data_IF_590047601225
#
_entry.id   IF_590047601225
#
_cell.length_a   1.000
_cell.length_b   1.000
_cell.length_c   1.000
_cell.angle_alpha   90.00
_cell.angle_beta   90.00
_cell.angle_gamma   90.00
#
_symmetry.space_group_name_H-M   'P 1'
#
loop_
_entity.id
_entity.type
_entity.pdbx_description
1 polymer ?
#
# COMPACT_ATOMS: atom_id res chain seq x y z
N UNK A 1 -108.08 22.91 155.45
CA UNK A 1 -107.16 22.09 156.26
C UNK A 1 -105.75 21.75 155.75
N UNK A 2 -104.86 21.76 155.61
CA UNK A 2 -103.01 20.78 155.67
C UNK A 2 -103.72 19.20 155.18
N UNK A 3 -102.48 18.72 154.80
CA UNK A 3 -101.04 18.85 154.46
C UNK A 3 -100.78 17.62 153.91
N UNK A 4 -99.56 17.31 153.43
CA UNK A 4 -98.37 15.87 153.28
C UNK A 4 -99.46 15.06 152.15
N UNK A 5 -98.29 14.72 151.58
CA UNK A 5 -96.77 14.49 151.28
C UNK A 5 -96.49 12.86 150.98
N UNK A 6 -96.11 12.55 149.40
CA UNK A 6 -94.78 11.55 149.74
C UNK A 6 -94.83 11.54 148.01
N UNK A 7 -93.31 10.29 148.23
CA UNK A 7 -92.17 11.06 147.27
C UNK A 7 -92.36 9.80 145.65
N UNK A 8 -91.67 9.87 144.51
CA UNK A 8 -91.12 8.89 143.96
C UNK A 8 -90.63 8.74 141.90
N UNK A 9 -89.35 8.50 141.68
CA UNK A 9 -88.61 8.84 140.75
C UNK A 9 -88.95 8.02 139.58
N UNK A 10 -89.00 8.30 138.01
CA UNK A 10 -88.18 7.94 136.63
C UNK A 10 -88.57 6.20 136.11
N UNK A 11 -88.68 6.56 135.18
CA UNK A 11 -88.54 6.24 133.56
C UNK A 11 -88.79 4.67 132.87
N UNK A 12 -89.47 3.85 131.83
CA UNK A 12 -89.38 3.66 130.99
C UNK A 12 -90.20 3.35 129.66
N UNK A 13 -91.11 4.18 129.11
CA UNK A 13 -92.32 3.79 128.16
C UNK A 13 -91.73 4.07 126.56
N UNK A 14 -90.52 4.81 125.88
CA UNK A 14 -90.36 4.84 125.01
C UNK A 14 -89.66 3.93 124.19
N UNK A 15 -89.22 2.66 124.98
CA UNK A 15 -88.78 1.00 124.10
C UNK A 15 -89.90 0.89 123.70
N UNK A 16 -90.99 0.56 124.24
CA UNK A 16 -91.96 -0.42 123.40
C UNK A 16 -92.30 0.40 122.47
N UNK A 17 -92.47 1.59 121.84
CA UNK A 17 -93.00 2.02 120.25
C UNK A 17 -91.74 1.25 119.12
N UNK A 18 -90.73 1.43 119.51
CA UNK A 18 -89.81 0.53 118.54
C UNK A 18 -89.82 -0.68 118.20
N UNK A 19 -90.34 -1.22 119.33
CA UNK A 19 -90.19 -3.14 118.92
C UNK A 19 -91.48 -3.64 118.07
N UNK A 20 -92.74 -2.66 117.98
CA UNK A 20 -94.08 -2.91 117.16
C UNK A 20 -93.31 -2.78 115.75
N UNK A 21 -92.63 -1.28 115.47
CA UNK A 21 -92.07 -1.02 114.04
C UNK A 21 -91.28 -1.97 113.50
N UNK A 22 -90.93 -2.52 114.36
CA UNK A 22 -89.40 -3.71 113.63
C UNK A 22 -90.69 -4.84 113.21
N UNK A 23 -91.48 -5.80 113.71
CA UNK A 23 -92.58 -6.83 113.73
C UNK A 23 -92.96 -6.02 112.31
N UNK A 24 -93.44 -5.15 111.89
CA UNK A 24 -94.58 -5.35 111.03
C UNK A 24 -93.66 -4.95 109.09
N UNK A 25 -92.23 -4.31 109.91
CA UNK A 25 -91.07 -4.31 108.79
C UNK A 25 -90.99 -5.53 108.18
N UNK A 26 -90.82 -6.89 109.29
CA UNK A 26 -90.09 -8.23 109.25
C UNK A 26 -91.08 -9.19 108.46
N UNK A 27 -92.62 -8.77 108.66
CA UNK A 27 -93.53 -9.47 107.83
C UNK A 27 -93.29 -9.01 106.49
N UNK A 28 -93.38 -8.13 105.84
CA UNK A 28 -93.58 -7.60 104.80
C UNK A 28 -92.62 -8.71 103.91
N UNK A 29 -91.51 -8.54 103.96
CA UNK A 29 -90.14 -8.99 103.33
C UNK A 29 -90.15 -10.25 103.13
N UNK A 30 -91.24 -10.99 103.65
CA UNK A 30 -90.95 -12.67 103.66
C UNK A 30 -91.97 -13.00 103.09
N UNK A 31 -92.91 -12.29 102.51
CA UNK A 31 -94.05 -12.58 101.41
C UNK A 31 -93.80 -12.39 100.50
N UNK A 32 -92.64 -11.51 99.98
CA UNK A 32 -92.50 -10.90 98.63
C UNK A 32 -91.21 -11.97 97.62
N UNK A 33 -91.18 -13.28 98.97
CA UNK A 33 -89.59 -14.28 98.25
C UNK A 33 -90.49 -15.43 98.27
N UNK A 34 -91.69 -15.75 98.09
CA UNK A 34 -92.50 -16.76 97.71
C UNK A 34 -93.16 -16.66 96.32
N UNK A 35 -93.50 -16.45 95.32
CA UNK A 35 -94.68 -16.17 94.29
C UNK A 35 -93.85 -16.19 93.14
N UNK A 36 -93.35 -17.21 92.56
CA UNK A 36 -92.76 -17.34 91.20
C UNK A 36 -93.85 -17.51 90.38
N UNK A 37 -94.72 -17.21 89.68
CA UNK A 37 -95.27 -17.93 88.16
C UNK A 37 -95.93 -16.84 86.90
N UNK A 38 -95.45 -17.32 86.07
CA UNK A 38 -95.76 -16.84 84.60
C UNK A 38 -94.94 -16.47 83.37
N UNK A 39 -94.16 -17.40 82.95
CA UNK A 39 -93.40 -17.26 81.64
C UNK A 39 -94.71 -16.46 80.63
N UNK A 40 -94.23 -15.76 79.53
CA UNK A 40 -94.93 -16.47 77.89
C UNK A 40 -93.52 -15.91 77.46
N UNK A 41 -92.23 -16.03 76.51
CA UNK A 41 -91.80 -15.93 75.60
C UNK A 41 -92.49 -16.28 74.15
N UNK A 42 -92.16 -15.34 73.19
CA UNK A 42 -91.70 -15.17 71.57
C UNK A 42 -90.85 -14.61 70.95
N UNK A 43 -90.10 -14.74 70.41
CA UNK A 43 -88.79 -13.83 70.14
C UNK A 43 -88.39 -13.30 68.89
N UNK A 44 -87.68 -11.96 68.39
CA UNK A 44 -87.28 -11.84 67.59
C UNK A 44 -86.12 -12.48 66.33
N UNK A 45 -86.64 -12.16 65.39
CA UNK A 45 -85.56 -12.46 64.45
C UNK A 45 -84.36 -11.45 64.20
N UNK A 46 -83.05 -11.92 64.33
CA UNK A 46 -81.84 -11.37 63.88
C UNK A 46 -80.88 -11.43 62.71
N UNK A 47 -80.93 -10.60 61.78
CA UNK A 47 -79.91 -10.55 60.46
C UNK A 47 -79.20 -9.35 60.33
N UNK A 48 -77.86 -9.59 59.94
CA UNK A 48 -77.37 -7.79 59.71
C UNK A 48 -77.33 -7.23 58.14
N UNK A 49 -77.91 -6.31 58.15
CA UNK A 49 -77.54 -5.33 56.77
C UNK A 49 -76.68 -4.01 56.97
N UNK A 50 -75.57 -4.11 56.15
CA UNK A 50 -74.99 -3.16 56.29
C UNK A 50 -75.30 -1.49 55.07
N UNK A 51 -74.80 -0.88 55.65
CA UNK A 51 -75.34 0.60 54.66
C UNK A 51 -74.36 0.96 53.45
N UNK A 52 -74.86 0.98 52.29
CA UNK A 52 -74.15 1.05 50.92
C UNK A 52 -73.54 2.55 50.54
N UNK A 53 -72.17 2.60 50.37
CA UNK A 53 -71.59 4.20 49.83
C UNK A 53 -70.81 4.11 48.22
N UNK A 54 -71.28 4.64 47.82
CA UNK A 54 -71.29 5.45 46.46
C UNK A 54 -69.89 6.41 46.13
N UNK A 55 -68.62 5.64 45.23
CA UNK A 55 -67.85 6.19 45.40
C UNK A 55 -67.27 5.96 44.04
N UNK A 56 -65.83 6.53 43.00
CA UNK A 56 -65.83 6.61 42.03
C UNK A 56 -64.75 5.32 42.26
N UNK A 57 -65.53 4.53 41.13
CA UNK A 57 -64.47 3.08 41.61
C UNK A 57 -63.83 3.52 40.37
N UNK A 58 -62.11 3.04 40.61
CA UNK A 58 -61.30 2.98 39.48
C UNK A 58 -60.80 1.82 38.77
N UNK A 59 -61.46 0.90 38.19
CA UNK A 59 -60.84 0.30 37.39
C UNK A 59 -59.65 0.07 36.83
N UNK A 60 -58.60 -0.26 37.60
CA UNK A 60 -57.04 -0.56 37.35
C UNK A 60 -57.66 -2.30 36.65
N UNK A 61 -57.22 -2.07 35.22
CA UNK A 61 -56.63 -3.53 34.45
C UNK A 61 -55.09 -3.36 33.88
N UNK A 62 -54.46 -4.12 34.84
CA UNK A 62 -53.11 -4.36 34.72
C UNK A 62 -52.90 -5.28 33.39
N UNK A 63 -52.57 -4.45 32.48
CA UNK A 63 -52.40 -5.31 30.99
C UNK A 63 -50.60 -5.58 31.12
N UNK A 64 -50.43 -6.94 30.93
CA UNK A 64 -48.86 -7.04 30.63
C UNK A 64 -48.80 -6.74 29.26
N UNK A 65 -47.98 -6.12 28.60
CA UNK A 65 -47.73 -5.60 27.49
C UNK A 65 -46.02 -5.58 27.06
N UNK A 66 -45.54 -6.05 26.27
CA UNK A 66 -43.81 -5.92 25.85
C UNK A 66 -43.83 -5.02 24.54
N UNK A 67 -42.88 -3.92 24.94
CA UNK A 67 -42.60 -2.58 24.03
C UNK A 67 -41.76 -3.68 22.93
N UNK A 68 -42.42 -3.12 22.13
CA UNK A 68 -41.23 -3.38 20.38
C UNK A 68 -41.41 -2.17 19.57
N UNK A 69 -39.84 -2.28 18.84
CA UNK A 69 -40.07 -1.24 17.71
C UNK A 69 -40.62 -1.31 16.54
N UNK A 70 -41.19 -0.21 16.61
CA UNK A 70 -41.85 -0.22 15.10
C UNK A 70 -41.32 -0.06 13.89
N UNK A 71 -40.38 0.60 14.07
CA UNK A 71 -39.17 0.75 12.59
C UNK A 71 -38.02 0.17 13.06
N UNK A 72 -37.17 -0.76 12.52
CA UNK A 72 -35.91 -1.13 13.03
C UNK A 72 -34.61 -1.31 12.04
N UNK A 73 -33.54 -0.68 12.14
CA UNK A 73 -32.64 -0.78 11.56
C UNK A 73 -31.52 -1.63 11.42
N UNK A 74 -31.12 -2.24 10.86
CA UNK A 74 -29.94 -3.50 11.28
C UNK A 74 -28.56 -3.07 10.36
N UNK A 75 -28.02 -2.59 11.29
CA UNK A 75 -26.33 -2.42 10.65
C UNK A 75 -25.52 -3.72 10.75
N UNK A 76 -25.15 -3.76 9.10
CA UNK A 76 -24.05 -4.17 9.42
C UNK A 76 -23.02 -4.15 9.04
N UNK A 77 -21.90 -5.13 9.46
CA UNK A 77 -20.49 -4.64 9.13
C UNK A 77 -20.11 -4.74 7.20
N UNK A 78 -19.50 -3.65 6.36
CA UNK A 78 -19.25 -4.32 5.03
C UNK A 78 -18.03 -4.08 5.12
N UNK A 79 -16.99 -4.90 5.96
CA UNK A 79 -15.15 -5.06 5.90
C UNK A 79 -15.84 -6.09 5.90
N UNK A 80 -14.57 -6.54 4.60
CA UNK A 80 -14.13 -8.11 3.98
C UNK A 80 -13.85 -8.56 5.20
N UNK A 81 -13.90 -9.77 5.35
CA UNK A 81 -13.19 -10.85 6.53
C UNK A 81 -13.45 -10.52 7.83
N UNK A 82 -12.24 -10.71 8.90
CA UNK A 82 -12.95 -10.79 10.40
C UNK A 82 -12.07 -9.80 11.14
N UNK A 83 -12.78 -8.52 11.56
CA UNK A 83 -12.29 -7.79 12.22
C UNK A 83 -12.69 -7.35 13.36
N UNK A 84 -11.95 -7.04 14.45
CA UNK A 84 -12.37 -7.18 15.69
C UNK A 84 -12.68 -5.71 16.48
N UNK A 85 -14.00 -5.73 17.03
CA UNK A 85 -14.39 -4.29 17.34
C UNK A 85 -13.07 -3.62 18.61
N UNK A 86 -13.26 -2.47 18.20
CA UNK A 86 -12.22 -1.79 19.35
C UNK A 86 -13.07 -1.15 20.46
N UNK A 87 -13.95 -0.35 19.69
CA UNK A 87 -14.94 0.33 20.95
C UNK A 87 -16.86 -0.03 20.21
N UNK A 88 -17.64 -0.06 20.99
CA UNK A 88 -18.94 -0.31 20.96
C UNK A 88 -19.57 0.49 22.14
N UNK A 89 -20.90 1.33 21.58
CA UNK A 89 -21.24 2.16 23.03
C UNK A 89 -22.50 0.91 23.39
N UNK A 90 -22.53 1.67 24.71
CA UNK A 90 -23.24 0.97 25.82
C UNK A 90 -24.96 0.51 25.07
N UNK A 91 -25.41 -0.53 25.75
CA UNK A 91 -26.95 -0.66 25.56
C UNK A 91 -27.82 0.13 25.73
N UNK A 92 -28.78 0.63 25.42
CA UNK A 92 -30.25 1.83 25.63
C UNK A 92 -29.12 3.07 25.99
N UNK A 93 -28.07 3.75 24.96
CA UNK A 93 -27.73 4.63 24.80
C UNK A 93 -28.87 5.62 23.83
N UNK A 94 -29.23 6.49 23.72
CA UNK A 94 -29.72 7.15 22.99
C UNK A 94 -29.16 8.12 21.77
N UNK A 95 -29.07 7.75 20.71
CA UNK A 95 -28.44 8.09 19.39
C UNK A 95 -28.53 9.06 18.41
N UNK A 96 -27.69 9.59 17.75
CA UNK A 96 -28.31 10.79 16.31
C UNK A 96 -27.68 10.09 15.36
N UNK A 97 -28.21 10.85 14.40
CA UNK A 97 -27.36 10.14 13.03
C UNK A 97 -25.78 10.99 12.72
N UNK A 98 -25.12 10.21 13.00
CA UNK A 98 -23.35 10.00 12.23
C UNK A 98 -23.02 9.94 13.78
N UNK A 99 -23.58 9.59 14.98
CA UNK A 99 -22.68 9.36 15.83
C UNK A 99 -21.75 7.84 16.01
N UNK A 100 -20.93 7.86 15.91
CA UNK A 100 -19.96 6.50 16.08
C UNK A 100 -20.76 5.46 16.98
N UNK A 101 -21.02 4.52 16.64
CA UNK A 101 -21.93 2.94 17.54
C UNK A 101 -20.76 2.12 17.33
N UNK A 102 -19.62 1.81 16.67
CA UNK A 102 -19.15 0.83 16.56
C UNK A 102 -17.72 1.15 15.76
N UNK A 103 -16.28 0.88 16.23
CA UNK A 103 -15.00 1.16 15.78
C UNK A 103 -14.73 0.25 15.59
N UNK A 104 -14.21 -0.13 14.06
CA UNK A 104 -13.69 -1.24 13.72
C UNK A 104 -12.01 -1.63 13.71
N UNK A 105 -11.14 -2.53 14.10
CA UNK A 105 -9.65 -3.10 13.44
C UNK A 105 -9.42 -2.81 12.36
N UNK A 106 -9.15 -1.77 11.64
CA UNK A 106 -8.85 -1.94 9.89
C UNK A 106 -7.14 -2.01 9.72
N UNK A 107 -6.40 -2.13 10.69
CA UNK A 107 -4.76 -2.40 10.76
C UNK A 107 -4.43 -3.10 9.48
N UNK A 108 -5.41 -3.96 10.03
CA UNK A 108 -4.50 -4.98 8.57
C UNK A 108 -5.19 -4.28 7.10
N UNK A 109 -5.67 -4.17 6.85
CA UNK A 109 -6.68 -3.45 5.60
C UNK A 109 -5.51 -1.79 5.20
N UNK A 110 -4.84 -1.12 6.49
CA UNK A 110 -4.59 0.08 5.54
C UNK A 110 -3.20 -0.51 5.38
N UNK A 111 -1.96 -1.37 6.30
CA UNK A 111 -1.13 -2.63 5.44
C UNK A 111 -1.07 -3.08 4.50
N UNK A 112 -2.02 -3.92 3.90
CA UNK A 112 -2.27 -4.36 3.05
C UNK A 112 -2.44 -3.15 1.83
N UNK A 113 -3.35 -1.95 1.81
CA UNK A 113 -3.39 -1.14 0.96
C UNK A 113 -1.97 -0.15 1.07
N UNK A 114 -1.00 -0.41 2.11
CA UNK A 114 0.30 0.35 1.96
C UNK A 114 1.06 -0.55 1.03
N UNK A 115 1.05 -2.02 1.21
CA UNK A 115 1.72 -2.69 0.49
C UNK A 115 1.54 -3.18 -0.91
N UNK A 116 0.16 -2.87 -1.07
CA UNK A 116 -0.48 -2.82 -2.41
C UNK A 116 -0.01 -1.77 -3.51
N UNK A 117 -0.06 0.14 -2.72
CA UNK A 117 0.56 1.22 -3.17
C UNK A 117 2.21 0.67 -3.70
N UNK A 118 2.83 0.16 -2.35
CA UNK A 118 4.21 0.16 -2.55
C UNK A 118 4.47 -1.06 -4.16
N UNK A 119 3.90 -2.22 -3.80
CA UNK A 119 3.74 -2.79 -5.31
C UNK A 119 3.47 -2.21 -6.53
N UNK A 120 2.76 -1.28 -6.57
CA UNK A 120 2.09 -0.55 -7.77
C UNK A 120 3.36 0.43 -8.23
N UNK A 121 3.89 1.05 -6.94
CA UNK A 121 4.78 2.38 -7.56
C UNK A 121 6.12 1.69 -7.96
N UNK A 122 6.63 0.73 -7.02
CA UNK A 122 7.64 -0.70 -7.82
C UNK A 122 7.82 -1.24 -9.39
N UNK A 123 6.22 -1.68 -9.26
CA UNK A 123 5.84 -1.99 -10.70
C UNK A 123 6.12 -0.39 -11.65
N UNK A 124 5.51 0.43 -11.32
CA UNK A 124 5.37 1.85 -12.36
C UNK A 124 7.13 2.16 -12.45
N UNK A 125 7.93 2.33 -11.31
CA UNK A 125 9.21 2.44 -11.69
C UNK A 125 9.73 1.22 -12.35
N UNK A 126 9.58 0.09 -12.11
CA UNK A 126 10.12 -0.58 -13.20
C UNK A 126 9.90 -0.65 -14.06
N UNK A 127 8.73 -0.29 -15.01
CA UNK A 127 8.45 0.17 -16.13
C UNK A 127 8.82 1.50 -16.70
N UNK A 128 8.93 2.34 -15.78
CA UNK A 128 9.58 3.50 -16.62
C UNK A 128 11.24 3.46 -16.99
N UNK A 129 11.94 2.94 -16.11
CA UNK A 129 13.46 2.06 -16.17
C UNK A 129 13.15 1.30 -17.52
N UNK A 130 12.81 0.27 -17.56
CA UNK A 130 12.61 -0.51 -18.82
C UNK A 130 12.19 0.26 -19.86
N UNK A 131 11.27 1.44 -19.98
CA UNK A 131 10.80 2.44 -21.17
C UNK A 131 12.00 3.21 -21.49
N UNK A 132 12.78 4.16 -20.40
CA UNK A 132 14.23 5.06 -20.80
C UNK A 132 15.28 3.92 -21.08
N UNK A 133 15.31 2.61 -20.41
CA UNK A 133 16.44 1.97 -21.08
C UNK A 133 16.38 1.60 -22.82
N UNK A 134 15.24 1.02 -22.98
CA UNK A 134 14.18 0.85 -24.22
C UNK A 134 15.36 2.27 -25.34
N UNK A 135 14.68 3.18 -24.71
CA UNK A 135 15.25 4.90 -25.53
C UNK A 135 16.28 4.93 -25.73
N UNK A 136 17.60 4.41 -24.72
CA UNK A 136 18.60 4.68 -24.54
C UNK A 136 19.34 3.74 -25.78
N UNK A 137 18.73 2.28 -25.45
CA UNK A 137 19.15 1.15 -26.58
C UNK A 137 19.16 1.56 -28.49
N UNK A 138 18.05 1.77 -28.30
CA UNK A 138 17.46 2.65 -29.43
C UNK A 138 18.24 3.88 -30.36
N UNK A 139 18.60 4.19 -29.32
CA UNK A 139 19.26 5.77 -29.85
C UNK A 139 20.56 5.32 -29.93
N UNK A 140 21.20 4.24 -29.13
CA UNK A 140 22.76 3.72 -29.37
C UNK A 140 22.79 2.98 -30.83
N UNK A 141 21.81 1.92 -30.76
CA UNK A 141 21.63 1.24 -32.04
C UNK A 141 21.61 2.56 -32.94
N UNK A 142 20.62 3.46 -33.33
CA UNK A 142 20.68 4.04 -34.11
C UNK A 142 22.05 4.58 -34.75
N UNK A 143 22.89 5.11 -33.62
CA UNK A 143 24.40 6.10 -33.51
C UNK A 143 24.87 4.93 -34.07
N UNK A 144 25.31 3.54 -33.52
CA UNK A 144 26.19 2.43 -34.24
C UNK A 144 25.95 2.07 -35.53
N UNK A 145 24.71 2.26 -36.09
CA UNK A 145 24.68 2.19 -37.62
C UNK A 145 24.78 3.31 -38.11
N UNK A 146 24.92 4.72 -37.55
CA UNK A 146 25.10 5.63 -38.40
C UNK A 146 26.85 5.25 -38.83
N UNK A 147 27.08 5.55 -37.63
CA UNK A 147 28.95 5.09 -37.58
C UNK A 147 29.37 4.21 -38.51
N UNK A 148 28.79 3.12 -38.65
CA UNK A 148 29.20 1.72 -39.63
C UNK A 148 29.15 2.64 -41.06
N UNK A 149 28.02 2.84 -41.02
CA UNK A 149 27.52 3.34 -42.62
C UNK A 149 28.31 4.49 -42.97
N UNK A 150 28.99 5.91 -42.14
CA UNK A 150 29.90 6.57 -42.30
C UNK A 150 31.13 5.93 -42.15
N UNK A 151 32.00 5.09 -41.91
CA UNK A 151 33.11 4.66 -41.52
C UNK A 151 32.66 3.70 -43.41
N UNK A 152 31.81 2.95 -43.56
CA UNK A 152 31.86 2.40 -45.42
C UNK A 152 31.81 3.11 -46.31
N UNK A 153 31.44 4.15 -45.89
CA UNK A 153 31.32 5.70 -47.05
C UNK A 153 32.99 6.01 -47.10
N UNK A 154 33.42 6.32 -46.04
CA UNK A 154 35.11 6.66 -45.94
C UNK A 154 35.80 5.89 -46.34
N UNK A 155 35.84 4.42 -46.31
CA UNK A 155 36.38 3.33 -46.96
C UNK A 155 36.18 3.00 -48.04
N UNK A 156 35.23 3.71 -48.91
CA UNK A 156 34.63 3.62 -50.51
C UNK A 156 35.66 4.47 -50.78
N UNK A 157 35.47 5.68 -50.12
CA UNK A 157 35.91 6.78 -50.61
C UNK A 157 37.44 6.75 -50.78
N UNK A 158 38.14 6.35 -49.48
CA UNK A 158 39.74 5.75 -49.64
C UNK A 158 39.93 4.68 -50.64
N UNK A 159 39.26 3.80 -51.31
CA UNK A 159 39.48 2.79 -52.05
C UNK A 159 39.56 3.43 -53.51
N UNK A 160 38.09 4.25 -53.30
CA UNK A 160 38.39 5.21 -54.74
C UNK A 160 39.61 6.00 -55.53
N UNK A 161 40.20 6.99 -54.14
CA UNK A 161 40.65 7.88 -54.41
C UNK A 161 42.12 7.02 -54.29
N UNK A 162 42.72 5.86 -53.90
CA UNK A 162 44.01 5.09 -54.04
C UNK A 162 43.43 4.69 -55.88
N UNK A 163 42.08 3.88 -56.05
CA UNK A 163 42.32 2.87 -57.28
C UNK A 163 42.58 4.32 -58.66
N UNK A 164 41.86 5.63 -58.17
CA UNK A 164 41.75 6.28 -59.24
C UNK A 164 42.47 7.42 -59.22
N UNK A 165 42.97 7.37 -58.37
CA UNK A 165 44.60 8.38 -58.73
C UNK A 165 45.44 8.23 -57.79
N UNK A 166 45.88 7.34 -56.79
CA UNK A 166 47.33 7.46 -55.72
C UNK A 166 48.00 5.96 -56.75
N UNK A 167 47.41 5.11 -57.11
CA UNK A 167 47.32 3.82 -57.85
C UNK A 167 48.06 4.56 -59.31
N UNK A 168 47.67 5.53 -60.07
CA UNK A 168 47.89 5.49 -61.32
C UNK A 168 48.94 6.23 -61.30
N UNK A 169 48.90 7.31 -60.50
CA UNK A 169 50.12 7.88 -60.28
C UNK A 169 51.42 7.15 -60.06
N UNK A 170 51.31 6.38 -58.96
CA UNK A 170 52.34 5.33 -58.22
C UNK A 170 53.13 4.67 -59.78
N UNK A 171 51.98 4.14 -60.68
CA UNK A 171 52.26 3.23 -61.75
C UNK A 171 52.90 4.16 -62.76
N UNK A 172 52.60 5.27 -62.96
CA UNK A 172 53.23 6.26 -64.02
C UNK A 172 54.51 6.65 -63.20
N UNK A 173 54.56 6.81 -61.78
CA UNK A 173 56.33 7.46 -61.57
C UNK A 173 57.41 5.97 -61.52
N UNK A 174 56.87 4.72 -61.22
CA UNK A 174 57.33 3.76 -61.71
C UNK A 174 57.88 3.57 -63.20
N UNK A 175 57.13 3.52 -63.42
CA UNK A 175 57.00 2.95 -65.46
C UNK A 175 58.12 5.01 -65.71
N UNK A 176 57.83 6.12 -65.68
CA UNK A 176 59.14 7.09 -65.81
C UNK A 176 60.15 6.48 -65.04
N UNK A 177 60.73 6.19 -63.85
CA UNK A 177 62.08 5.54 -63.46
C UNK A 177 62.45 4.48 -64.38
N UNK A 178 61.30 3.64 -64.93
CA UNK A 178 62.11 2.47 -65.91
C UNK A 178 62.63 3.13 -67.28
N UNK A 179 61.85 4.10 -68.01
CA UNK A 179 62.42 4.66 -68.86
C UNK A 179 63.84 5.70 -68.59
N UNK A 180 63.82 6.37 -67.89
CA UNK A 180 65.04 6.68 -67.30
C UNK A 180 66.14 6.08 -67.02
N UNK A 181 66.45 4.94 -66.83
CA UNK A 181 66.90 3.59 -66.43
C UNK A 181 67.37 3.05 -67.16
N UNK A 182 66.42 2.65 -68.42
CA UNK A 182 66.46 2.20 -69.65
C UNK A 182 67.38 3.08 -70.31
N UNK A 183 66.98 4.22 -70.82
CA UNK A 183 67.52 5.48 -71.43
C UNK A 183 69.03 5.44 -71.01
N UNK A 184 69.12 4.93 -69.67
CA UNK A 184 70.86 5.69 -68.74
C UNK A 184 71.48 4.20 -69.26
N UNK A 185 71.02 3.32 -69.26
CA UNK A 185 71.69 1.81 -69.92
C UNK A 185 72.02 2.15 -71.16
N UNK A 186 71.07 2.56 -72.45
CA UNK A 186 71.45 2.32 -73.78
C UNK A 186 72.64 3.50 -73.67
N UNK A 187 72.97 4.66 -72.80
CA UNK A 187 73.77 5.47 -73.31
C UNK A 187 75.19 4.93 -73.16
N UNK A 188 75.30 3.88 -71.75
CA UNK A 188 76.13 3.95 -70.90
C UNK A 188 76.81 2.82 -72.05
N UNK A 189 75.63 1.41 -72.39
CA UNK A 189 75.97 0.43 -73.59
C UNK A 189 76.47 0.55 -74.70
N UNK A 190 76.75 2.22 -75.54
CA UNK A 190 76.61 2.51 -76.15
C UNK A 190 78.54 3.35 -76.18
N UNK A 191 78.32 3.72 -74.88
CA UNK A 191 79.75 4.70 -74.48
C UNK A 191 80.85 3.31 -74.15
N UNK A 192 79.98 2.47 -73.82
CA UNK A 192 81.42 0.87 -73.16
C UNK A 192 82.05 0.28 -74.88
N UNK A 193 80.69 0.83 -76.41
CA UNK A 193 80.97 -0.19 -77.36
C UNK A 193 81.96 0.74 -77.80
N UNK A 194 81.60 1.91 -77.68
CA UNK A 194 82.93 3.10 -78.61
C UNK A 194 84.63 2.87 -77.89
N UNK A 195 84.30 2.72 -76.42
CA UNK A 195 85.62 2.79 -75.73
C UNK A 195 86.20 1.41 -76.33
N UNK A 196 85.59 0.52 -75.98
CA UNK A 196 85.82 -1.31 -76.62
C UNK A 196 87.02 -0.86 -77.23
N UNK A 197 86.18 -0.02 -78.71
CA UNK A 197 86.53 -0.11 -80.04
C UNK A 197 87.89 0.98 -79.83
N UNK A 198 87.83 1.86 -79.19
CA UNK A 198 89.00 2.94 -79.07
C UNK A 198 90.26 1.91 -78.41
N UNK A 199 90.02 1.50 -76.89
CA UNK A 199 90.85 0.46 -76.81
C UNK A 199 91.62 -0.40 -77.89
N UNK A 200 90.90 -0.98 -78.24
CA UNK A 200 91.55 -1.69 -79.47
C UNK A 200 92.29 -1.42 -80.51
N UNK A 201 92.30 -0.05 -80.79
CA UNK A 201 93.00 0.74 -81.54
C UNK A 201 94.20 1.66 -80.57
N UNK A 202 93.95 1.47 -79.16
CA UNK A 202 94.79 1.31 -78.37
C UNK A 202 94.97 2.96 -78.15
N UNK A 203 93.72 3.79 -78.67
CA UNK A 203 93.70 4.90 -77.95
C UNK A 203 93.02 5.56 -76.69
N UNK A 204 92.91 4.12 -75.78
CA UNK A 204 92.17 4.55 -74.37
C UNK A 204 93.11 4.00 -73.65
N UNK A 205 92.99 4.02 -71.77
CA UNK A 205 93.85 2.54 -71.33
C UNK A 205 92.92 1.45 -70.81
N UNK A 206 93.25 0.95 -70.01
CA UNK A 206 92.71 -0.96 -69.71
C UNK A 206 92.19 0.20 -68.11
N UNK A 207 92.49 1.20 -67.38
CA UNK A 207 91.46 1.45 -66.23
C UNK A 207 90.03 2.58 -66.75
N UNK A 208 90.35 3.07 -67.76
CA UNK A 208 89.26 3.86 -68.48
C UNK A 208 87.89 2.81 -68.94
N UNK A 209 88.73 1.70 -70.07
CA UNK A 209 87.57 1.01 -70.28
C UNK A 209 86.99 0.01 -69.29
N UNK A 210 87.57 -0.14 -68.26
CA UNK A 210 86.80 -1.07 -66.37
C UNK A 210 86.35 0.08 -65.96
N UNK A 211 86.21 1.58 -65.70
CA UNK A 211 85.23 2.02 -65.47
C UNK A 211 83.96 2.16 -65.97
N UNK A 212 83.98 1.95 -67.86
CA UNK A 212 82.82 2.04 -68.34
C UNK A 212 82.22 0.60 -68.06
N UNK A 213 83.05 0.16 -68.00
CA UNK A 213 82.47 -1.58 -67.75
C UNK A 213 81.48 -1.43 -66.87
N UNK A 214 81.91 -0.91 -65.61
CA UNK A 214 81.49 -0.60 -64.38
C UNK A 214 80.04 0.26 -64.57
N UNK A 215 80.07 1.28 -64.86
CA UNK A 215 79.84 2.13 -65.21
C UNK A 215 78.11 1.81 -66.02
N UNK A 216 77.94 1.10 -66.84
CA UNK A 216 77.02 -0.27 -67.42
C UNK A 216 76.27 -1.09 -66.76
N UNK A 217 77.26 -1.98 -66.05
CA UNK A 217 76.94 -3.38 -65.27
C UNK A 217 76.18 -1.95 -64.11
N UNK A 218 76.44 -1.28 -63.55
CA UNK A 218 75.87 -0.24 -62.75
C UNK A 218 74.23 0.07 -63.18
N UNK A 219 73.96 0.63 -64.70
CA UNK A 219 73.01 1.24 -65.32
C UNK A 219 72.02 -0.24 -65.51
N UNK A 220 72.67 -1.29 -66.05
CA UNK A 220 71.98 -2.19 -65.87
C UNK A 220 71.47 -2.61 -64.32
N UNK A 221 72.01 -2.72 -63.53
CA UNK A 221 71.41 -3.30 -62.46
C UNK A 221 70.65 -2.26 -61.81
N UNK A 222 70.24 -0.72 -62.30
CA UNK A 222 69.47 0.11 -61.57
C UNK A 222 68.48 -0.04 -62.45
N UNK A 223 68.08 -0.48 -63.50
CA UNK A 223 67.11 -0.80 -64.77
C UNK A 223 66.68 -2.30 -64.12
N UNK A 224 67.00 -3.40 -63.57
CA UNK A 224 66.61 -3.87 -63.10
C UNK A 224 66.03 -4.07 -61.87
N UNK A 225 66.53 -3.44 -61.12
CA UNK A 225 65.95 -2.56 -60.05
C UNK A 225 64.45 -1.75 -59.90
N UNK A 226 64.54 -0.93 -60.88
CA UNK A 226 62.95 0.17 -61.56
C UNK A 226 62.14 -1.17 -61.69
N UNK A 227 62.37 -2.20 -62.23
CA UNK A 227 61.61 -3.39 -62.91
C UNK A 227 61.23 -4.18 -61.95
N UNK A 228 61.84 -4.30 -61.26
CA UNK A 228 61.30 -5.09 -59.26
C UNK A 228 60.64 -4.25 -58.68
N UNK A 229 60.47 -2.98 -58.67
CA UNK A 229 59.90 -2.03 -57.38
C UNK A 229 58.30 -2.15 -58.49
N UNK A 230 58.27 -2.18 -59.70
CA UNK A 230 57.61 -2.03 -60.69
C UNK A 230 56.54 -3.36 -60.24
N UNK A 231 57.05 -4.63 -60.22
CA UNK A 231 56.11 -5.50 -60.34
C UNK A 231 55.69 -6.06 -59.07
N UNK A 232 56.60 -5.29 -57.51
CA UNK A 232 56.60 -5.32 -56.28
C UNK A 232 55.05 -4.23 -56.17
N UNK A 233 54.97 -3.57 -57.07
CA UNK A 233 54.15 -2.36 -56.75
C UNK A 233 52.36 -2.97 -57.52
N UNK A 234 53.19 -4.04 -58.29
CA UNK A 234 51.53 -4.20 -59.71
C UNK A 234 51.04 -5.55 -58.53
N UNK A 235 51.95 -6.42 -58.36
CA UNK A 235 51.47 -7.86 -57.41
C UNK A 235 51.56 -7.84 -56.43
N UNK A 236 51.83 -6.50 -55.33
CA UNK A 236 51.56 -7.08 -54.36
C UNK A 236 50.72 -5.84 -53.02
N UNK A 237 51.43 -4.95 -53.94
CA UNK A 237 51.12 -3.49 -52.91
C UNK A 237 49.77 -3.13 -53.37
N UNK A 238 49.38 -2.75 -54.84
CA UNK A 238 47.82 -3.30 -55.12
C UNK A 238 46.94 -4.42 -54.73
N UNK A 239 47.20 -5.36 -54.37
CA UNK A 239 46.34 -6.05 -54.03
C UNK A 239 46.12 -5.90 -52.30
N UNK A 240 47.26 -5.38 -51.47
CA UNK A 240 47.02 -5.54 -50.11
C UNK A 240 46.63 -4.55 -49.75
N UNK A 241 46.69 -3.02 -50.65
CA UNK A 241 45.49 -2.10 -50.14
C UNK A 241 44.62 -1.81 -50.98
N UNK A 242 43.31 -2.95 -51.78
CA UNK A 242 42.63 -3.20 -52.10
C UNK A 242 41.47 -4.28 -51.42
N UNK A 243 42.04 -5.18 -50.67
CA UNK A 243 41.59 -6.14 -49.71
C UNK A 243 41.76 -5.88 -48.17
#
# INVERSE_FOLDING_TARGET
MTDQKDSGKLNTKWGIVLVLILIIAGGSLYAAKTADFGQDQTALINEPFFEVKTGPLTISVSESGTIQAKEMVILKSEVEGRSTILSLVPEGTEVKKGDLLVELDASSMVDQSIAQKIAVQNATAAYVRARENLAVVENQAKSDVELAELNLQFAKEDLSKYRDGEYPKLLKEAQSKITLASETLVKATEDLKWSRILFDKKYLSQTKLQEQELTAHKAKTDLELAKADLDLLVDYTYQRQIN
#
